data_IF_757819070381
#
_entry.id   IF_757819070381
#
_cell.length_a   1.000
_cell.length_b   1.000
_cell.length_c   1.000
_cell.angle_alpha   90.00
_cell.angle_beta   90.00
_cell.angle_gamma   90.00
#
_symmetry.space_group_name_H-M   'P 1'
#
loop_
_entity.id
_entity.type
_entity.pdbx_description
1 polymer ?
#
# COMPACT_ATOMS: atom_id res chain seq x y z
N UNK A 1 -10.19 -22.42 10.67
CA UNK A 1 -10.37 -22.61 8.89
C UNK A 1 -9.37 -22.19 8.36
N UNK A 2 -8.94 -23.36 7.48
CA UNK A 2 -7.32 -23.37 6.84
C UNK A 2 -7.72 -21.92 6.01
N UNK A 3 -6.22 -20.99 5.98
CA UNK A 3 -6.36 -19.63 5.17
C UNK A 3 -6.38 -20.01 3.53
N UNK A 4 -6.24 -21.12 2.91
CA UNK A 4 -6.57 -21.63 1.49
C UNK A 4 -7.85 -21.66 1.35
N UNK A 5 -8.89 -21.87 2.90
CA UNK A 5 -10.67 -21.98 2.33
C UNK A 5 -11.48 -20.71 2.48
N UNK A 6 -11.06 -19.65 3.19
CA UNK A 6 -10.87 -18.35 2.81
C UNK A 6 -11.76 -17.80 1.69
N UNK A 7 -11.42 -18.36 0.52
CA UNK A 7 -12.54 -18.18 -0.69
C UNK A 7 -13.71 -18.79 -0.94
N UNK A 8 -13.64 -19.97 -0.03
CA UNK A 8 -15.20 -20.33 -0.02
C UNK A 8 -16.10 -19.90 1.03
N UNK A 9 -15.99 -18.78 1.88
CA UNK A 9 -16.85 -17.95 2.19
C UNK A 9 -17.19 -17.21 1.36
N UNK A 10 -18.49 -17.08 1.65
CA UNK A 10 -19.28 -16.09 0.36
C UNK A 10 -19.50 -14.06 0.72
N UNK A 11 -18.97 -13.95 2.09
CA UNK A 11 -18.14 -12.65 2.40
C UNK A 11 -16.69 -12.22 1.76
N UNK A 12 -16.25 -13.63 1.63
CA UNK A 12 -14.56 -13.52 1.34
C UNK A 12 -14.62 -14.05 0.19
N UNK A 13 -15.25 -14.42 -0.66
CA UNK A 13 -15.07 -14.84 -1.85
C UNK A 13 -13.77 -14.17 -2.87
N UNK A 14 -13.69 -14.69 -4.10
CA UNK A 14 -12.80 -14.39 -5.20
C UNK A 14 -13.23 -12.94 -5.88
N UNK A 15 -14.75 -12.88 -5.67
CA UNK A 15 -15.35 -11.86 -5.93
C UNK A 15 -15.50 -10.62 -5.22
N UNK A 16 -15.15 -10.56 -3.89
CA UNK A 16 -15.46 -9.50 -3.30
C UNK A 16 -14.10 -9.28 -2.94
N UNK A 17 -13.00 -9.81 -3.11
CA UNK A 17 -11.37 -9.78 -3.01
C UNK A 17 -11.19 -8.48 -4.14
N UNK A 18 -11.60 -8.83 -5.33
CA UNK A 18 -11.46 -8.02 -6.50
C UNK A 18 -12.62 -6.92 -6.21
N UNK A 19 -13.29 -7.03 -6.12
CA UNK A 19 -14.39 -5.35 -5.52
C UNK A 19 -13.18 -4.12 -4.39
N UNK A 20 -12.43 -4.97 -3.86
CA UNK A 20 -11.92 -4.57 -2.31
C UNK A 20 -10.72 -4.03 -3.27
N UNK A 21 -9.82 -4.63 -3.85
CA UNK A 21 -8.54 -4.51 -4.79
C UNK A 21 -9.25 -3.41 -5.29
N UNK A 22 -9.98 -3.28 -6.27
CA UNK A 22 -10.58 -1.98 -7.25
C UNK A 22 -10.99 -0.55 -7.04
N UNK A 23 -11.65 -0.83 -5.59
CA UNK A 23 -11.29 0.81 -4.47
C UNK A 23 -9.70 1.73 -4.12
N UNK A 24 -9.11 1.02 -4.34
CA UNK A 24 -7.46 1.27 -3.78
C UNK A 24 -7.02 1.32 -5.03
N UNK A 25 -7.45 1.50 -6.75
CA UNK A 25 -5.77 1.49 -7.30
C UNK A 25 -4.67 2.15 -7.20
N UNK A 26 -3.67 2.59 -7.61
CA UNK A 26 -2.33 2.12 -7.29
C UNK A 26 -2.21 4.28 -7.03
N UNK A 27 -3.45 5.14 -8.53
CA UNK A 27 -3.59 6.39 -8.58
C UNK A 27 -4.45 6.94 -6.92
N UNK A 28 -5.19 6.50 -6.41
CA UNK A 28 -5.99 6.56 -5.05
C UNK A 28 -4.44 6.85 -3.83
N UNK A 29 -4.08 5.46 -3.66
CA UNK A 29 -2.80 5.06 -2.93
C UNK A 29 -1.45 6.42 -3.45
N UNK A 30 -1.58 6.76 -4.51
CA UNK A 30 -0.47 7.55 -5.27
C UNK A 30 -1.14 9.42 -4.40
N UNK A 31 -2.26 9.58 -4.34
CA UNK A 31 -3.01 10.79 -3.79
C UNK A 31 -2.99 10.62 -2.47
N UNK A 32 -3.38 9.50 -1.76
CA UNK A 32 -3.35 9.21 0.07
C UNK A 32 -1.92 9.70 0.37
N UNK A 33 -0.53 9.12 -0.41
CA UNK A 33 0.54 9.39 0.17
C UNK A 33 1.30 10.73 0.01
N UNK A 34 0.66 11.71 -1.47
CA UNK A 34 0.81 12.67 -0.95
C UNK A 34 0.05 13.48 0.39
N UNK A 35 -1.25 13.27 -0.01
CA UNK A 35 -2.06 14.17 1.55
C UNK A 35 -1.38 13.74 3.04
N UNK A 36 -0.31 12.31 3.06
CA UNK A 36 0.02 12.15 3.93
C UNK A 36 1.41 13.07 4.21
N UNK A 37 2.26 13.18 2.93
CA UNK A 37 3.23 13.64 3.07
C UNK A 37 3.16 15.59 3.44
N UNK A 38 1.86 16.15 3.11
CA UNK A 38 1.85 17.17 3.09
C UNK A 38 1.17 17.45 4.95
N UNK A 39 0.68 16.13 5.39
CA UNK A 39 0.31 16.23 6.77
C UNK A 39 1.47 16.38 7.93
N UNK A 40 2.59 15.32 7.73
CA UNK A 40 4.33 15.26 8.01
C UNK A 40 4.45 16.43 8.01
N UNK A 41 5.31 16.82 6.89
CA UNK A 41 5.71 18.33 6.63
C UNK A 41 4.84 19.63 7.59
N UNK A 42 3.77 19.17 7.99
CA UNK A 42 2.94 20.60 8.49
C UNK A 42 2.96 20.35 10.54
N UNK A 43 3.54 18.71 10.45
CA UNK A 43 3.17 18.82 11.85
C UNK A 43 5.31 18.58 12.42
N UNK A 44 6.04 18.26 11.92
CA UNK A 44 7.37 18.28 11.58
C UNK A 44 8.16 19.76 12.03
N UNK A 45 9.12 20.12 12.74
CA UNK A 45 10.04 21.10 12.42
C UNK A 45 11.00 20.90 11.09
N UNK A 46 11.37 22.35 10.90
CA UNK A 46 12.60 22.17 9.94
C UNK A 46 13.97 21.74 10.13
N UNK A 47 13.89 21.80 11.77
CA UNK A 47 15.48 21.13 12.27
C UNK A 47 15.99 19.81 11.95
N UNK A 48 16.98 19.55 11.82
CA UNK A 48 17.70 18.16 12.01
C UNK A 48 16.95 17.00 10.52
N UNK A 49 16.33 17.67 9.54
CA UNK A 49 15.93 16.68 8.33
C UNK A 49 15.22 15.75 8.99
N UNK A 50 14.58 16.26 10.23
CA UNK A 50 13.23 14.72 10.20
C UNK A 50 12.10 14.69 9.21
N UNK A 51 12.26 15.65 8.42
CA UNK A 51 11.33 15.12 7.18
C UNK A 51 11.72 14.08 6.56
N UNK A 52 12.89 13.59 5.79
CA UNK A 52 13.71 13.03 5.51
C UNK A 52 13.33 11.51 5.89
N UNK A 53 14.06 11.60 7.09
CA UNK A 53 13.92 10.62 8.11
C UNK A 53 12.55 9.54 8.01
N UNK A 54 11.27 10.52 8.58
CA UNK A 54 9.92 9.91 8.92
C UNK A 54 9.49 9.40 7.25
N UNK A 55 9.77 10.29 6.53
CA UNK A 55 9.44 9.53 4.92
C UNK A 55 10.07 9.02 4.57
N UNK A 56 11.30 8.38 4.98
CA UNK A 56 11.96 7.15 4.65
C UNK A 56 11.19 5.70 5.62
N UNK A 57 11.29 6.16 6.91
CA UNK A 57 10.83 5.24 7.64
C UNK A 57 9.06 5.05 6.97
N UNK A 58 8.27 5.91 6.50
CA UNK A 58 7.13 5.41 6.21
C UNK A 58 6.93 4.72 4.97
N UNK A 59 8.13 4.76 3.87
CA UNK A 59 8.43 3.87 2.82
C UNK A 59 8.64 2.60 2.83
N UNK A 60 9.41 2.57 4.15
CA UNK A 60 10.09 1.40 4.33
C UNK A 60 8.66 0.52 5.06
N UNK A 61 7.69 1.31 5.83
CA UNK A 61 6.78 0.56 6.72
C UNK A 61 5.56 0.35 5.20
N UNK A 62 5.29 1.32 4.66
CA UNK A 62 4.31 0.87 3.32
C UNK A 62 4.62 -0.15 2.86
N UNK A 63 6.17 -0.37 2.21
CA UNK A 63 6.63 -1.55 1.33
C UNK A 63 5.85 -2.90 2.28
N UNK A 64 6.48 -2.59 3.76
CA UNK A 64 6.22 -4.21 4.45
C UNK A 64 4.83 -4.32 4.72
N UNK A 65 3.71 -3.49 4.71
CA UNK A 65 2.42 -3.41 4.50
C UNK A 65 1.85 -4.07 3.08
N UNK A 66 2.40 -3.64 1.95
CA UNK A 66 2.11 -3.94 0.85
C UNK A 66 2.41 -5.76 0.75
N UNK A 67 3.68 -6.06 1.01
CA UNK A 67 4.15 -7.59 1.12
C UNK A 67 3.66 -8.68 1.68
N UNK A 68 3.02 -7.85 2.97
CA UNK A 68 2.22 -8.43 3.75
C UNK A 68 0.56 -9.10 3.27
N UNK A 69 -0.16 -7.71 2.66
CA UNK A 69 -1.57 -8.06 1.74
C UNK A 69 -0.65 -8.70 0.61
N UNK A 70 0.00 -8.82 -0.25
CA UNK A 70 0.30 -9.66 -0.85
C UNK A 70 0.72 -11.17 -0.90
N UNK A 71 1.12 -11.31 0.34
CA UNK A 71 1.24 -12.59 0.84
C UNK A 71 0.14 -13.04 1.32
N UNK A 72 -0.82 -12.50 2.12
CA UNK A 72 -2.16 -13.35 2.49
C UNK A 72 -2.70 -12.93 1.29
N UNK A 73 -3.16 -12.29 0.45
CA UNK A 73 -4.28 -12.69 -1.04
C UNK A 73 -3.19 -14.63 -1.55
N UNK A 74 -2.01 -14.13 -2.19
CA UNK A 74 -1.43 -15.70 -1.85
C UNK A 74 -1.79 -16.63 -1.29
N UNK A 75 -1.95 -17.08 0.00
CA UNK A 75 -2.29 -17.61 1.26
C UNK A 75 -3.84 -17.92 1.43
N UNK A 76 -4.72 -16.96 0.85
CA UNK A 76 -6.03 -16.82 1.13
C UNK A 76 -6.58 -16.95 -0.09
N UNK A 77 -5.99 -16.82 -1.24
CA UNK A 77 -7.02 -16.93 -2.80
C UNK A 77 -5.54 -17.78 -3.44
N UNK A 78 -4.95 -19.09 -3.44
CA UNK A 78 -4.63 -19.91 -4.27
C UNK A 78 -4.86 -20.03 -5.59
N UNK A 79 -3.74 -19.65 -6.52
CA UNK A 79 -4.43 -19.53 -8.11
C UNK A 79 -5.60 -19.02 -8.57
N UNK A 80 -5.46 -17.71 -7.70
CA UNK A 80 -6.73 -16.56 -8.37
C UNK A 80 -6.17 -15.81 -9.45
N UNK A 81 -4.83 -15.91 -9.13
CA UNK A 81 -4.30 -14.56 -10.31
C UNK A 81 -4.79 -13.10 -9.79
N UNK A 82 -5.30 -12.94 -8.26
CA UNK A 82 -5.40 -11.52 -8.04
C UNK A 82 -4.27 -11.18 -7.60
N UNK A 83 -4.03 -9.69 -7.76
CA UNK A 83 -2.84 -9.10 -7.69
C UNK A 83 -3.31 -7.13 -7.07
N UNK A 84 -2.64 -6.27 -6.83
CA UNK A 84 -2.43 -5.49 -6.50
C UNK A 84 -2.40 -4.63 -8.12
N UNK A 85 -2.70 -3.14 -8.89
CA UNK A 85 -2.76 -3.41 -9.74
C UNK A 85 -1.08 -1.98 -9.85
N UNK A 86 -0.63 -1.90 -8.84
CA UNK A 86 0.50 -1.47 -8.75
C UNK A 86 2.07 -2.03 -7.93
N UNK A 87 2.89 -1.78 -8.23
CA UNK A 87 4.58 -2.67 -8.04
C UNK A 87 5.04 -1.69 -6.53
N UNK A 88 5.94 -2.86 -6.23
CA UNK A 88 6.77 -1.69 -5.30
C UNK A 88 7.69 -0.53 -5.82
N UNK A 89 7.88 -0.79 -7.01
CA UNK A 89 8.65 -0.21 -8.16
C UNK A 89 7.73 1.24 -8.20
N UNK A 90 6.32 0.82 -8.22
CA UNK A 90 5.67 1.99 -8.51
C UNK A 90 5.49 2.76 -7.13
N UNK A 91 5.47 1.80 -5.58
CA UNK A 91 5.39 2.99 -4.33
C UNK A 91 6.60 3.49 -4.68
N UNK A 92 7.87 3.16 -4.88
CA UNK A 92 9.53 3.78 -4.78
C UNK A 92 9.21 5.04 -5.26
N UNK A 93 8.61 4.89 -7.23
CA UNK A 93 8.39 6.34 -7.35
C UNK A 93 7.47 6.73 -7.16
N UNK A 94 6.19 6.81 -6.57
CA UNK A 94 5.42 7.42 -5.85
C UNK A 94 6.12 8.06 -4.63
N UNK A 95 6.73 7.72 -3.74
CA UNK A 95 7.79 8.28 -2.55
C UNK A 95 8.75 9.12 -3.35
N UNK A 96 9.46 8.76 -3.86
CA UNK A 96 10.36 10.06 -4.95
C UNK A 96 9.62 10.89 -5.29
N UNK A 97 8.82 10.93 -6.00
CA UNK A 97 7.83 12.06 -7.23
C UNK A 97 7.48 12.96 -5.92
N UNK A 98 7.06 11.89 -5.12
CA UNK A 98 6.57 13.53 -3.77
C UNK A 98 7.23 13.74 -3.12
N UNK A 99 7.97 13.46 -2.67
CA UNK A 99 9.47 14.32 -2.10
C UNK A 99 10.07 15.32 -3.44
N UNK A 100 10.10 14.68 -4.36
CA UNK A 100 10.58 15.92 -5.35
C UNK A 100 9.92 17.30 -5.49
N UNK A 101 8.43 17.06 -5.43
CA UNK A 101 7.60 18.31 -5.70
C UNK A 101 6.90 18.98 -4.51
N UNK A 102 7.73 18.54 -3.58
CA UNK A 102 7.56 19.48 -2.40
C UNK A 102 9.14 20.27 -1.69
#
# INVERSE_FOLDING_TARGET
>A
VKESEISYQMAFSKQELRKVIREYPGREVRKGLNDLYKKVEKHLCEEENLLQVVWRAMQEEFIQQYKYIENLIQRCYPGSMITLDFSIEDILQFFSEIARSH
#
